data_IF_442816390343
#
_entry.id   IF_442816390343
#
_cell.length_a   1.000
_cell.length_b   1.000
_cell.length_c   1.000
_cell.angle_alpha   90.00
_cell.angle_beta   90.00
_cell.angle_gamma   90.00
#
_symmetry.space_group_name_H-M   'P 1'
#
loop_
_entity.id
_entity.type
_entity.pdbx_description
1 polymer ?
#
# COMPACT_ATOMS: atom_id res chain seq x y z
N UNK A 1 0.64 -10.51 15.79
CA UNK A 1 1.06 -10.05 15.05
C UNK A 1 -0.46 -9.09 14.27
N UNK A 2 0.78 -7.58 14.63
CA UNK A 2 -0.55 -6.98 14.30
C UNK A 2 -0.29 -6.35 13.11
N UNK A 3 -0.90 -5.41 12.24
CA UNK A 3 -0.97 -4.91 11.34
C UNK A 3 -1.33 -3.21 11.09
N UNK A 4 -0.55 -2.60 9.83
CA UNK A 4 -1.29 -1.29 9.84
C UNK A 4 -1.80 -1.41 8.56
N UNK A 5 -3.08 -1.23 8.24
CA UNK A 5 -3.73 -0.54 6.93
C UNK A 5 -3.05 0.36 6.55
N UNK A 6 -2.81 0.55 5.56
CA UNK A 6 -2.57 2.09 4.55
C UNK A 6 -3.12 2.24 3.57
N UNK A 7 -3.47 3.58 3.21
CA UNK A 7 -4.18 4.00 1.90
C UNK A 7 -3.38 5.04 1.01
N UNK A 8 -3.23 4.56 -0.01
CA UNK A 8 -2.43 5.81 -1.29
C UNK A 8 -3.14 5.70 -2.52
N UNK A 9 -2.60 7.28 -3.01
CA UNK A 9 -2.64 6.94 -4.57
C UNK A 9 -1.82 6.98 -5.30
N UNK A 10 -1.06 6.28 -6.49
CA UNK A 10 -0.30 5.94 -7.06
C UNK A 10 -0.52 6.68 -8.36
N UNK A 11 0.06 7.51 -9.34
CA UNK A 11 -0.54 7.66 -10.34
C UNK A 11 -0.06 7.41 -12.02
N UNK A 12 0.50 6.25 -11.61
CA UNK A 12 1.12 5.04 -12.82
C UNK A 12 0.89 3.91 -12.01
N UNK A 13 1.47 2.65 -13.02
CA UNK A 13 1.45 1.67 -13.23
C UNK A 13 2.26 1.25 -12.68
N UNK A 14 4.19 1.98 -13.26
CA UNK A 14 5.06 1.41 -12.37
C UNK A 14 5.09 1.57 -10.92
N UNK A 15 4.29 2.78 -10.23
CA UNK A 15 4.71 3.06 -9.01
C UNK A 15 3.54 2.45 -8.32
N UNK A 16 2.57 1.76 -8.91
CA UNK A 16 1.62 0.79 -8.13
C UNK A 16 2.36 -0.49 -7.97
N UNK A 17 3.66 -0.76 -9.07
CA UNK A 17 4.62 -2.07 -9.45
C UNK A 17 5.69 -2.16 -8.15
N UNK A 18 5.75 -0.71 -8.11
CA UNK A 18 7.16 -0.43 -6.99
C UNK A 18 6.49 -0.73 -5.36
N UNK A 19 5.16 -0.29 -5.67
CA UNK A 19 4.67 -0.14 -3.94
C UNK A 19 3.86 -2.23 -4.04
N UNK A 20 3.30 -2.60 -4.54
CA UNK A 20 3.31 -3.65 -4.59
C UNK A 20 4.59 -4.82 -4.26
N UNK A 21 5.61 -4.59 -5.23
CA UNK A 21 6.55 -5.51 -4.44
C UNK A 21 7.26 -4.80 -3.21
N UNK A 22 7.23 -3.51 -2.14
CA UNK A 22 7.49 -3.25 -1.71
C UNK A 22 6.82 -3.80 -0.68
N UNK A 23 5.45 -3.68 -0.30
CA UNK A 23 4.75 -4.60 0.62
C UNK A 23 4.95 -5.68 0.71
N UNK A 24 5.26 -6.55 -0.65
CA UNK A 24 5.56 -7.76 -0.56
C UNK A 24 6.72 -8.17 0.40
N UNK A 25 8.11 -7.40 -0.34
CA UNK A 25 9.00 -7.60 0.79
C UNK A 25 8.94 -7.57 2.43
N UNK A 26 7.85 -6.37 2.52
CA UNK A 26 7.72 -6.74 4.70
C UNK A 26 6.76 -7.75 4.77
N UNK A 27 6.27 -8.96 4.03
CA UNK A 27 5.79 -9.55 3.96
C UNK A 27 4.16 -8.87 4.52
N UNK A 28 3.51 -8.05 3.99
CA UNK A 28 2.38 -7.16 3.51
C UNK A 28 1.59 -8.08 2.42
N UNK A 29 0.05 -7.54 2.07
CA UNK A 29 -0.37 -7.61 0.86
C UNK A 29 -1.41 -6.14 0.65
N UNK A 30 -1.67 -6.20 -0.57
CA UNK A 30 -2.21 -5.29 -1.09
C UNK A 30 -4.22 -6.01 -1.00
N UNK A 31 -5.00 -5.25 -0.49
CA UNK A 31 -6.11 -5.39 -0.17
C UNK A 31 -6.88 -5.05 -1.09
N UNK A 32 -6.94 -3.76 -2.09
CA UNK A 32 -7.74 -3.23 -2.89
C UNK A 32 -6.72 -2.58 -3.75
N UNK A 33 -6.80 -2.47 -5.13
CA UNK A 33 -6.31 -1.30 -6.14
C UNK A 33 -7.68 -1.41 -7.37
N UNK A 34 -7.73 0.22 -7.39
CA UNK A 34 -8.88 -0.08 -8.58
C UNK A 34 -8.69 1.78 -8.65
N UNK A 35 -8.43 1.85 -10.39
CA UNK A 35 -8.24 3.32 -11.09
C UNK A 35 -9.45 4.40 -10.67
N UNK A 36 -9.18 5.58 -10.32
CA UNK A 36 -9.73 6.51 -10.04
C UNK A 36 -9.91 7.40 -11.46
N UNK A 37 -11.15 7.38 -11.63
CA UNK A 37 -11.60 8.37 -13.04
C UNK A 37 -11.79 9.46 -12.87
N UNK A 38 -11.65 10.14 -11.54
CA UNK A 38 -12.10 11.80 -11.30
C UNK A 38 -10.73 12.61 -10.92
N UNK A 39 -10.35 13.27 -11.75
CA UNK A 39 -9.07 14.06 -11.33
C UNK A 39 -7.32 13.82 -11.56
N UNK A 40 -7.43 12.82 -12.98
CA UNK A 40 -6.19 12.49 -13.09
C UNK A 40 -5.90 10.45 -13.38
N UNK A 41 -5.36 9.87 -14.09
CA UNK A 41 -5.39 8.50 -13.88
C UNK A 41 -4.53 8.13 -12.71
N UNK A 42 -5.39 7.86 -11.78
CA UNK A 42 -5.04 7.77 -10.01
C UNK A 42 -5.08 6.35 -10.05
N UNK A 43 -4.43 5.77 -9.64
CA UNK A 43 -4.59 4.02 -8.40
C UNK A 43 -4.94 3.80 -7.20
N UNK A 44 -6.03 4.27 -6.55
CA UNK A 44 -5.90 3.45 -5.05
C UNK A 44 -5.51 2.56 -4.91
N UNK A 45 -4.97 2.42 -3.51
CA UNK A 45 -4.14 1.31 -3.33
C UNK A 45 -4.35 1.30 -1.86
N UNK A 46 -5.35 0.20 -1.38
CA UNK A 46 -4.77 -0.43 -0.21
C UNK A 46 -4.23 -1.35 0.45
N UNK A 47 -3.28 -1.22 1.41
CA UNK A 47 -2.20 -2.32 2.02
C UNK A 47 -2.34 -2.55 2.66
N UNK A 48 -1.78 -3.64 3.52
CA UNK A 48 -1.21 -4.25 4.81
C UNK A 48 -0.04 -4.71 5.05
N UNK A 49 0.17 -3.76 6.18
CA UNK A 49 2.06 -4.17 6.45
C UNK A 49 2.19 -5.26 7.63
N UNK A 50 2.83 -5.75 8.49
CA UNK A 50 2.43 -6.67 9.32
C UNK A 50 3.47 -5.66 9.97
N UNK A 51 3.52 -5.13 11.38
CA UNK A 51 4.61 -4.39 11.83
C UNK A 51 4.85 -5.27 13.53
N UNK A 52 5.92 -5.39 13.86
CA UNK A 52 6.23 -6.17 15.47
C UNK A 52 6.36 -4.80 16.24
N UNK A 53 5.96 -5.38 17.59
CA UNK A 53 5.58 -4.17 18.73
C UNK A 53 7.06 -3.26 19.14
N UNK A 54 8.10 -3.53 18.39
CA UNK A 54 8.47 -2.48 19.27
C UNK A 54 8.29 -1.08 18.50
N UNK A 55 8.23 -0.69 17.48
CA UNK A 55 7.92 0.18 16.37
C UNK A 55 6.83 0.97 16.78
N UNK A 56 5.96 1.08 18.09
CA UNK A 56 5.21 1.96 18.70
C UNK A 56 5.65 3.02 19.88
N UNK A 57 6.75 2.93 20.35
CA UNK A 57 7.57 3.69 21.45
C UNK A 57 8.31 4.75 20.66
N UNK A 58 7.77 6.38 19.87
CA UNK A 58 8.24 7.18 19.59
C UNK A 58 7.23 7.86 19.93
#
# INVERSE_FOLDING_TARGET
>A
MEYIQRNTIVTSTEEYNLLAAAVKEKGGHIVHAFTLRHQGAGISVQYMIPVRREETSE
#
